data_IF_171029598912
#
_entry.id   IF_171029598912
#
_cell.length_a   1.000
_cell.length_b   1.000
_cell.length_c   1.000
_cell.angle_alpha   90.00
_cell.angle_beta   90.00
_cell.angle_gamma   90.00
#
_symmetry.space_group_name_H-M   'P 1'
#
loop_
_entity.id
_entity.type
_entity.pdbx_description
1 polymer ?
#
# COMPACT_ATOMS: atom_id res chain seq x y z
N UNK A 1 2.17 -45.19 8.90
CA UNK A 1 1.10 -44.18 8.55
C UNK A 1 1.55 -42.86 9.59
N UNK A 2 2.42 -41.96 8.80
CA UNK A 2 2.85 -40.40 8.73
C UNK A 2 1.32 -39.62 9.37
N UNK A 3 1.37 -39.03 10.34
CA UNK A 3 0.83 -38.06 10.77
C UNK A 3 0.73 -36.93 10.13
N UNK A 4 -0.18 -36.56 9.46
CA UNK A 4 -0.04 -34.84 8.84
C UNK A 4 -0.55 -34.18 9.98
N UNK A 5 1.38 -33.60 9.78
CA UNK A 5 1.02 -32.03 10.90
C UNK A 5 0.35 -31.21 10.72
N UNK A 6 -0.88 -30.52 11.47
CA UNK A 6 -1.77 -28.99 11.20
C UNK A 6 -0.26 -28.03 9.92
N UNK A 7 -1.19 -28.16 8.33
CA UNK A 7 -0.46 -26.61 8.20
C UNK A 7 -0.47 -25.68 8.45
N UNK A 8 -0.42 -25.47 10.25
CA UNK A 8 -0.96 -24.15 10.64
C UNK A 8 0.59 -23.26 10.54
N UNK A 9 1.92 -23.39 10.45
CA UNK A 9 3.36 -22.88 10.11
C UNK A 9 4.10 -23.27 9.40
N UNK A 10 4.76 -22.36 8.78
CA UNK A 10 5.76 -22.55 7.03
C UNK A 10 7.15 -22.47 8.39
N UNK A 11 7.73 -23.59 8.65
CA UNK A 11 8.63 -23.96 9.30
C UNK A 11 10.17 -23.52 8.77
N UNK A 12 9.94 -24.05 7.18
CA UNK A 12 11.45 -23.87 6.67
C UNK A 12 12.17 -22.35 6.43
N UNK A 13 11.01 -21.16 6.20
CA UNK A 13 11.52 -19.71 5.98
C UNK A 13 12.72 -19.58 6.79
N UNK A 14 12.62 -19.65 8.45
CA UNK A 14 12.91 -19.75 9.76
C UNK A 14 14.20 -19.88 9.78
N UNK A 15 14.66 -21.46 9.04
CA UNK A 15 15.77 -22.34 8.84
C UNK A 15 16.63 -21.43 7.66
N UNK A 16 16.53 -20.91 6.33
CA UNK A 16 17.16 -20.36 5.30
C UNK A 16 17.69 -19.39 6.32
N UNK A 17 19.37 -19.71 5.76
CA UNK A 17 20.43 -18.59 6.15
C UNK A 17 19.72 -16.61 5.60
N UNK A 18 20.22 -16.10 6.95
CA UNK A 18 20.07 -14.84 6.85
C UNK A 18 19.99 -14.12 5.10
N UNK A 19 21.27 -14.09 4.70
CA UNK A 19 21.03 -13.77 3.18
C UNK A 19 20.03 -14.16 2.05
N UNK A 20 19.61 -15.36 2.21
CA UNK A 20 18.37 -16.07 1.50
C UNK A 20 17.18 -15.29 2.09
N UNK A 21 17.10 -15.34 3.29
CA UNK A 21 15.64 -14.73 3.80
C UNK A 21 15.42 -12.72 3.25
N UNK A 22 16.92 -12.21 3.46
CA UNK A 22 16.60 -11.19 2.92
C UNK A 22 16.37 -10.65 1.34
N UNK A 23 17.27 -11.32 0.79
CA UNK A 23 17.19 -11.36 -0.77
C UNK A 23 15.30 -12.10 -1.08
N UNK A 24 14.97 -12.73 -0.47
CA UNK A 24 13.33 -13.19 -0.58
C UNK A 24 12.50 -11.99 -0.42
N UNK A 25 13.16 -11.30 0.99
CA UNK A 25 11.72 -10.43 1.49
C UNK A 25 12.29 -8.99 0.16
N UNK A 26 13.43 -8.50 0.07
CA UNK A 26 13.71 -7.77 -0.86
C UNK A 26 12.62 -8.20 -2.77
N UNK A 27 13.11 -9.08 -2.95
CA UNK A 27 12.25 -9.38 -4.43
C UNK A 27 10.41 -9.66 -3.69
N UNK A 28 9.77 -10.09 -2.53
CA UNK A 28 8.73 -10.01 -2.22
C UNK A 28 8.19 -8.38 -2.28
N UNK A 29 9.23 -7.34 -1.68
CA UNK A 29 8.47 -5.86 -1.75
C UNK A 29 8.42 -5.33 -3.12
N UNK A 30 8.82 -5.41 -4.05
CA UNK A 30 8.75 -5.15 -5.52
C UNK A 30 7.61 -5.72 -6.22
N UNK A 31 6.85 -6.63 -5.98
CA UNK A 31 5.90 -7.20 -6.62
C UNK A 31 4.77 -5.92 -6.67
N UNK A 32 4.78 -6.11 -8.52
CA UNK A 32 3.68 -4.80 -8.92
C UNK A 32 2.50 -5.22 -8.10
N UNK A 33 1.15 -4.17 -7.37
CA UNK A 33 -0.25 -4.75 -7.40
C UNK A 33 -0.61 -3.35 -7.86
N UNK A 34 -2.52 -3.32 -7.75
CA UNK A 34 -2.60 -2.53 -8.28
C UNK A 34 -3.30 -1.78 -6.63
N UNK A 35 -3.33 -0.34 -6.16
CA UNK A 35 -3.07 0.04 -5.39
C UNK A 35 -4.45 1.48 -5.10
N UNK A 36 -6.06 1.12 -4.82
CA UNK A 36 -7.25 1.58 -5.00
C UNK A 36 -7.00 2.53 -4.19
N UNK A 37 -7.07 4.05 -4.60
CA UNK A 37 -7.36 4.66 -3.83
C UNK A 37 -8.54 5.58 -3.57
N UNK A 38 -9.34 5.46 -2.46
CA UNK A 38 -10.56 6.32 -2.68
C UNK A 38 -10.60 7.26 -1.82
N UNK A 39 -11.36 8.59 -2.21
CA UNK A 39 -11.56 9.46 -1.20
C UNK A 39 -12.44 9.69 -0.27
N UNK A 40 -13.12 10.09 0.47
CA UNK A 40 -14.15 10.64 1.15
C UNK A 40 -14.38 12.41 0.79
N UNK A 41 -15.44 12.95 0.80
CA UNK A 41 -15.87 14.36 0.28
C UNK A 41 -16.90 14.67 1.25
N UNK A 42 -16.67 15.96 1.54
CA UNK A 42 -17.52 16.92 2.61
C UNK A 42 -19.01 16.99 1.37
N UNK A 43 -20.34 16.63 2.33
CA UNK A 43 -21.05 17.28 1.21
C UNK A 43 -21.67 18.40 1.46
N UNK A 44 -20.85 18.99 2.44
CA UNK A 44 -21.20 20.50 2.52
C UNK A 44 -21.72 21.44 0.49
N UNK A 45 -22.39 21.96 0.99
CA UNK A 45 -23.07 22.12 -0.49
C UNK A 45 -22.38 23.75 -1.17
N UNK A 46 -20.76 23.26 -1.15
CA UNK A 46 -19.71 24.70 -1.61
C UNK A 46 -19.11 24.02 -2.73
N UNK A 47 -19.62 23.82 -3.90
CA UNK A 47 -19.30 23.32 -5.16
C UNK A 47 -17.60 24.48 -5.30
N UNK A 48 -16.03 23.83 -4.97
CA UNK A 48 -16.01 22.04 -5.58
C UNK A 48 -16.19 21.74 -4.08
N UNK A 49 -16.92 19.92 -4.38
CA UNK A 49 -16.27 19.42 -3.14
C UNK A 49 -14.92 19.07 -2.58
N UNK A 50 -14.82 19.23 -1.52
CA UNK A 50 -13.34 19.03 -1.18
C UNK A 50 -13.06 17.86 -0.43
N UNK A 51 -12.18 17.29 -0.96
CA UNK A 51 -11.59 16.02 -0.09
C UNK A 51 -11.22 16.04 1.11
N UNK A 52 -11.68 15.33 1.91
CA UNK A 52 -11.45 15.32 3.13
C UNK A 52 -10.04 14.19 3.95
N UNK A 53 -10.13 13.15 2.88
CA UNK A 53 -9.41 12.26 3.34
C UNK A 53 -9.21 11.19 2.13
N UNK A 54 -8.19 10.90 2.01
CA UNK A 54 -7.90 9.30 0.97
C UNK A 54 -8.39 8.10 1.76
N UNK A 55 -8.55 7.05 1.46
CA UNK A 55 -8.04 5.51 2.27
C UNK A 55 -8.10 4.55 0.78
N UNK A 56 -7.65 3.74 1.20
CA UNK A 56 -7.75 2.20 0.30
C UNK A 56 -8.85 1.00 0.69
N UNK A 57 -9.44 0.77 0.16
CA UNK A 57 -9.91 -0.49 0.71
C UNK A 57 -9.25 -2.26 0.28
N UNK A 58 -7.98 -1.70 0.12
CA UNK A 58 -7.06 -3.11 -0.41
C UNK A 58 -6.31 -3.15 0.78
N UNK A 59 -5.89 -4.78 1.13
CA UNK A 59 -5.32 -5.21 2.47
C UNK A 59 -3.65 -4.16 2.39
N UNK A 60 -3.67 -4.07 3.92
CA UNK A 60 -1.72 -3.74 4.16
C UNK A 60 -1.31 -4.81 2.89
N UNK A 61 -0.13 -4.23 2.72
CA UNK A 61 1.00 -5.19 1.66
C UNK A 61 1.56 -6.69 2.64
N UNK A 62 1.35 -7.52 2.36
CA UNK A 62 1.82 -8.56 2.98
C UNK A 62 2.91 -8.43 3.84
N UNK A 63 4.17 -7.91 3.46
CA UNK A 63 5.70 -7.54 3.92
C UNK A 63 5.02 -6.69 5.67
N UNK A 64 4.05 -6.20 5.64
CA UNK A 64 3.90 -5.89 6.79
C UNK A 64 3.23 -5.93 7.69
N UNK A 65 2.61 -7.54 7.37
CA UNK A 65 1.70 -8.17 8.58
C UNK A 65 2.90 -9.19 8.71
N UNK A 66 3.70 -9.31 7.89
CA UNK A 66 4.04 -11.38 7.83
C UNK A 66 4.71 -11.16 9.31
N UNK A 67 6.06 -10.81 9.60
CA UNK A 67 6.80 -10.70 10.60
C UNK A 67 7.61 -8.98 10.70
N UNK A 68 8.51 -9.07 11.78
CA UNK A 68 9.41 -8.02 11.89
C UNK A 68 10.35 -7.94 11.25
N UNK A 69 11.10 -8.85 10.25
CA UNK A 69 11.90 -9.02 9.50
C UNK A 69 11.52 -8.45 8.43
N UNK A 70 10.09 -8.99 7.39
CA UNK A 70 9.77 -8.38 6.77
C UNK A 70 9.19 -6.73 6.49
N UNK A 71 8.94 -6.56 7.57
CA UNK A 71 8.52 -5.08 8.11
C UNK A 71 9.58 -4.34 7.52
N UNK A 72 10.83 -4.39 8.35
CA UNK A 72 12.19 -3.47 8.68
C UNK A 72 12.36 -3.62 6.85
N UNK A 73 12.59 -4.58 5.89
CA UNK A 73 12.96 -4.46 4.55
C UNK A 73 11.27 -3.40 3.65
N UNK A 74 10.63 -3.75 4.27
CA UNK A 74 10.00 -3.11 3.39
C UNK A 74 9.69 -1.81 3.59
N UNK A 75 9.78 -1.16 4.90
CA UNK A 75 9.85 -0.12 5.40
C UNK A 75 10.73 1.62 4.30
N UNK A 76 11.98 1.33 3.87
CA UNK A 76 12.61 1.84 3.00
C UNK A 76 12.17 2.19 2.07
N UNK A 77 11.18 1.04 1.47
CA UNK A 77 10.46 0.93 -0.02
C UNK A 77 9.22 1.63 -0.33
N UNK A 78 8.53 1.80 1.17
CA UNK A 78 7.37 1.89 1.26
C UNK A 78 7.17 3.53 1.36
N UNK A 79 6.22 4.50 1.02
CA UNK A 79 6.30 5.58 1.61
C UNK A 79 4.40 5.53 2.30
N UNK A 80 4.80 6.58 3.29
CA UNK A 80 3.06 7.12 3.94
C UNK A 80 2.56 7.92 2.83
N UNK A 81 2.20 7.50 2.36
CA UNK A 81 1.04 8.82 1.06
C UNK A 81 -0.04 8.33 1.26
N UNK A 82 -0.74 9.98 0.35
CA UNK A 82 -2.05 10.24 1.13
C UNK A 82 -2.46 10.72 1.89
N UNK A 83 -1.66 11.17 2.79
CA UNK A 83 -1.92 11.48 3.81
C UNK A 83 -2.45 13.34 4.00
N UNK A 84 -3.47 13.85 3.32
CA UNK A 84 -4.00 15.23 3.14
C UNK A 84 -5.49 14.80 4.41
N UNK A 85 -5.22 16.02 4.63
CA UNK A 85 -6.63 16.44 5.32
C UNK A 85 -7.52 16.07 6.69
N UNK A 86 -6.56 14.73 7.46
CA UNK A 86 -7.34 14.23 8.61
C UNK A 86 -6.21 15.12 9.68
N UNK A 87 -6.69 14.93 11.31
CA UNK A 87 -5.72 15.11 12.06
C UNK A 87 -6.60 13.83 12.97
N UNK A 88 -5.99 12.88 13.38
CA UNK A 88 -4.83 12.00 12.91
C UNK A 88 -4.23 12.23 11.35
N UNK A 89 -3.19 12.57 11.34
CA UNK A 89 -3.21 12.11 9.59
C UNK A 89 -3.38 10.56 9.09
N UNK A 90 -4.43 10.02 8.52
CA UNK A 90 -5.06 8.88 7.78
C UNK A 90 -3.46 8.49 6.73
N UNK A 91 -3.24 7.54 6.59
CA UNK A 91 -1.75 7.37 5.42
C UNK A 91 -2.17 5.78 5.00
N UNK A 92 -1.52 5.84 3.67
CA UNK A 92 -1.87 4.75 2.28
C UNK A 92 -0.60 4.22 2.48
N UNK A 93 -0.03 3.11 2.71
CA UNK A 93 1.37 2.43 2.14
C UNK A 93 1.51 2.51 0.61
N UNK A 94 2.38 3.12 -0.17
CA UNK A 94 2.63 3.05 -1.42
C UNK A 94 3.83 3.27 -1.66
N UNK A 95 4.26 2.17 -2.65
CA UNK A 95 5.42 1.60 -3.07
C UNK A 95 5.24 2.55 -4.91
N UNK A 96 5.76 3.83 -4.76
CA UNK A 96 5.23 4.34 -5.95
C UNK A 96 6.22 3.81 -7.57
N UNK A 97 7.66 2.85 -6.93
CA UNK A 97 8.38 2.36 -8.15
C UNK A 97 7.46 1.17 -8.70
N UNK A 98 6.67 0.39 -7.97
CA UNK A 98 5.71 -0.53 -8.64
C UNK A 98 4.30 -0.75 -8.58
N UNK A 99 4.27 0.24 -7.37
CA UNK A 99 2.15 0.13 -7.44
C UNK A 99 1.69 0.62 -8.55
N UNK A 100 0.12 0.29 -9.30
CA UNK A 100 -0.55 1.46 -9.68
C UNK A 100 -1.41 1.59 -9.37
N UNK A 101 -1.24 3.03 -9.07
CA UNK A 101 -2.36 3.77 -7.98
C UNK A 101 -3.76 4.10 -9.03
N UNK A 102 -4.79 3.17 -8.84
CA UNK A 102 -6.22 3.12 -9.67
C UNK A 102 -6.70 4.07 -8.64
N UNK A 103 -7.47 5.43 -9.22
CA UNK A 103 -8.19 6.50 -8.36
C UNK A 103 -9.64 7.44 -9.82
N UNK A 104 -10.43 7.22 -8.86
CA UNK A 104 -11.56 8.00 -9.67
C UNK A 104 -11.10 9.60 -9.95
N UNK A 105 -11.49 9.98 -11.01
CA UNK A 105 -10.59 11.37 -12.39
C UNK A 105 -11.36 12.30 -11.14
N UNK A 106 -12.75 12.50 -10.38
CA UNK A 106 -12.73 13.51 -9.18
C UNK A 106 -11.78 13.19 -8.24
N UNK A 107 -11.42 12.57 -7.63
CA UNK A 107 -10.25 12.44 -6.55
C UNK A 107 -9.14 12.55 -6.98
N UNK A 108 -8.72 12.73 -7.89
CA UNK A 108 -7.48 12.85 -8.76
C UNK A 108 -7.42 14.21 -7.95
N UNK A 109 -7.77 15.49 -8.66
CA UNK A 109 -7.64 16.53 -8.34
C UNK A 109 -7.28 16.55 -6.95
N UNK A 110 -7.75 15.97 -6.11
CA UNK A 110 -7.31 16.05 -4.33
C UNK A 110 -6.12 16.04 -4.04
N UNK A 111 -4.72 15.12 -4.64
CA UNK A 111 -3.44 14.46 -4.24
C UNK A 111 -2.99 15.75 -4.54
N UNK A 112 -2.04 15.67 -3.65
CA UNK A 112 -1.24 16.81 -3.18
C UNK A 112 -0.34 16.65 -4.68
N UNK A 113 0.55 17.64 -4.69
CA UNK A 113 1.15 17.84 -6.59
C UNK A 113 2.76 17.06 -6.14
N UNK A 114 3.29 16.86 -5.15
CA UNK A 114 4.49 16.19 -4.71
C UNK A 114 4.00 14.47 -4.88
N UNK A 115 2.86 14.20 -4.07
CA UNK A 115 2.30 12.76 -4.28
C UNK A 115 2.46 12.31 -5.99
N UNK A 116 1.54 13.49 -7.10
CA UNK A 116 1.33 13.22 -8.05
C UNK A 116 2.77 13.09 -9.22
N UNK A 117 3.78 13.60 -8.82
CA UNK A 117 5.13 13.57 -9.32
C UNK A 117 5.68 12.25 -8.82
N UNK A 118 5.38 11.57 -7.78
CA UNK A 118 6.27 10.25 -7.84
C UNK A 118 4.83 9.12 -8.56
N UNK A 119 4.02 9.34 -8.80
CA UNK A 119 3.01 8.12 -9.57
C UNK A 119 3.16 7.94 -10.46
N UNK A 120 4.09 7.02 -10.83
CA UNK A 120 4.27 6.30 -12.05
C UNK A 120 3.57 5.83 -13.26
N UNK A 121 2.76 4.91 -12.32
CA UNK A 121 1.83 4.00 -12.83
C UNK A 121 0.18 4.42 -12.44
N UNK A 122 -0.55 4.86 -13.29
CA UNK A 122 -2.04 5.77 -13.00
C UNK A 122 -3.00 4.91 -13.77
N UNK A 123 -4.07 4.52 -13.53
CA UNK A 123 -5.40 4.12 -13.59
C UNK A 123 -6.28 5.22 -12.77
N UNK A 124 -6.76 6.07 -14.44
CA UNK A 124 -8.18 6.60 -13.32
C UNK A 124 -9.68 6.25 -14.46
N UNK A 125 -10.55 5.97 -13.38
CA UNK A 125 -11.69 5.70 -13.09
C UNK A 125 -12.59 6.54 -13.02
N UNK A 126 -13.38 6.59 -15.01
CA UNK A 126 -14.54 7.27 -14.72
C UNK A 126 -15.79 7.14 -14.25
N UNK A 127 -16.48 8.04 -13.49
CA UNK A 127 -17.78 7.35 -12.87
C UNK A 127 -18.97 8.10 -13.38
#
# INVERSE_FOLDING_TARGET
>A
MVASGSLDAFHLFPRLPTELRLQIWKFAAVLPRVLTVRSVSSNLSVQPKRVEYFYSPDPAPAMFLACQESRLEALPLYTKAFSAGTTPPRYIWANFTVDTIKIDDYSLSGIMVAERQLIRWLVVESK
#
